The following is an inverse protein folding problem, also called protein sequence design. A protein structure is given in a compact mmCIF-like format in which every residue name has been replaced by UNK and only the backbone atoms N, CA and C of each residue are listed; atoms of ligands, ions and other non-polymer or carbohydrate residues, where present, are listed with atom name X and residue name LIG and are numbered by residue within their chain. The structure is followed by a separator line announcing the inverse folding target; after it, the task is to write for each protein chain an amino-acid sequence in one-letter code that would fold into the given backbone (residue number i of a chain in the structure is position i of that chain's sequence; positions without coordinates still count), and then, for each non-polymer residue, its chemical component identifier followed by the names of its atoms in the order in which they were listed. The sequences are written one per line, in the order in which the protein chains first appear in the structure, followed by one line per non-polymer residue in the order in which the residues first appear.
data_IF_235288879987
#
_entry.id   IF_235288879987
#
_cell.length_a   1.000
_cell.length_b   1.000
_cell.length_c   1.000
_cell.angle_alpha   90.00
_cell.angle_beta   90.00
_cell.angle_gamma   90.00
#
_symmetry.space_group_name_H-M   'P 1'
#
loop_
_entity.id
_entity.type
_entity.pdbx_description
1 polymer ?
#
# COMPACT_ATOMS: atom_id res chain seq x y z
N UNK A 1 6.93 -26.35 -2.32
CA UNK A 1 7.63 -26.08 -3.21
C UNK A 1 6.79 -25.17 -4.00
N UNK A 2 7.18 -23.80 -4.13
CA UNK A 2 6.75 -22.69 -4.87
C UNK A 2 7.17 -23.16 -6.22
N UNK A 3 5.78 -23.22 -7.39
CA UNK A 3 6.22 -23.52 -8.01
C UNK A 3 6.78 -22.28 -9.39
N UNK A 4 7.46 -21.54 -9.92
CA UNK A 4 7.83 -20.84 -10.71
C UNK A 4 6.68 -20.89 -12.06
N UNK A 5 6.02 -20.36 -12.34
CA UNK A 5 5.20 -20.21 -13.91
C UNK A 5 6.42 -19.06 -15.10
N UNK A 6 6.00 -19.17 -15.63
CA UNK A 6 6.96 -18.28 -17.23
C UNK A 6 6.02 -18.55 -18.27
N UNK A 7 5.65 -16.69 -18.47
CA UNK A 7 5.12 -16.16 -19.54
C UNK A 7 6.11 -15.22 -20.69
N UNK A 8 5.98 -14.76 -21.18
CA UNK A 8 5.61 -13.49 -22.49
C UNK A 8 6.92 -12.51 -22.04
N UNK A 9 6.59 -12.14 -20.16
CA UNK A 9 6.70 -11.29 -19.78
C UNK A 9 7.74 -11.76 -18.54
N UNK A 10 7.97 -12.77 -18.49
CA UNK A 10 9.01 -13.36 -17.60
C UNK A 10 8.95 -14.46 -16.97
N UNK A 11 9.42 -14.71 -15.70
CA UNK A 11 9.01 -16.15 -14.27
C UNK A 11 8.50 -14.76 -13.40
N UNK A 12 7.54 -15.72 -13.55
CA UNK A 12 6.61 -15.36 -11.91
C UNK A 12 6.32 -16.09 -10.91
N UNK A 13 6.47 -15.89 -9.73
CA UNK A 13 5.45 -16.77 -8.30
C UNK A 13 3.70 -16.01 -8.45
N UNK A 14 3.14 -17.10 -8.57
CA UNK A 14 1.33 -16.79 -8.53
C UNK A 14 1.19 -16.87 -7.23
N UNK A 15 -0.17 -15.57 -6.75
CA UNK A 15 -0.14 -15.59 -5.68
C UNK A 15 -1.24 -16.26 -5.51
N UNK A 16 -2.25 -16.41 -4.19
CA UNK A 16 -3.20 -16.75 -3.46
C UNK A 16 -4.19 -15.65 -4.38
N UNK A 17 -5.23 -15.67 -5.05
CA UNK A 17 -6.12 -14.82 -5.50
C UNK A 17 -7.51 -14.42 -4.32
N UNK A 18 -6.79 -14.47 -3.17
CA UNK A 18 -8.27 -14.23 -2.00
C UNK A 18 -7.67 -13.03 -1.28
N UNK A 19 -7.30 -12.06 -2.02
CA UNK A 19 -7.03 -10.17 -1.49
C UNK A 19 -5.92 -10.19 -0.22
N UNK A 20 -4.62 -11.07 -0.05
CA UNK A 20 -3.39 -11.01 0.46
C UNK A 20 -2.63 -11.00 -1.03
N UNK A 21 -2.88 -10.57 -1.61
CA UNK A 21 -1.93 -11.13 -2.92
C UNK A 21 -0.54 -10.25 -3.32
N UNK A 22 -1.27 -9.03 -2.88
CA UNK A 22 -0.20 -8.23 -2.35
C UNK A 22 0.53 -8.18 -1.35
N UNK A 23 0.33 -8.22 0.02
CA UNK A 23 1.38 -8.18 0.87
C UNK A 23 1.67 -10.26 1.25
N UNK A 24 1.22 -10.91 0.61
CA UNK A 24 1.83 -11.74 -0.08
C UNK A 24 3.30 -11.78 -0.59
N UNK A 25 2.73 -11.13 -2.08
CA UNK A 25 4.05 -11.06 -2.90
C UNK A 25 4.88 -10.18 -2.46
N UNK A 26 4.98 -9.21 -1.66
CA UNK A 26 6.13 -8.09 -0.62
C UNK A 26 6.43 -9.40 0.05
N UNK A 27 6.04 -9.70 1.22
CA UNK A 27 6.32 -10.95 2.16
C UNK A 27 7.77 -11.36 1.47
N UNK A 28 7.04 -12.10 0.22
CA UNK A 28 7.99 -13.20 -0.24
C UNK A 28 9.01 -12.32 -1.18
N UNK A 29 8.79 -11.31 -1.91
CA UNK A 29 10.06 -10.51 -2.13
C UNK A 29 11.38 -9.87 -1.11
N UNK A 30 10.52 -9.94 0.15
CA UNK A 30 11.39 -9.17 0.86
C UNK A 30 12.33 -10.63 1.65
N UNK A 31 11.99 -11.16 1.37
CA UNK A 31 12.72 -13.12 1.45
C UNK A 31 12.16 -14.15 2.67
N UNK A 32 10.48 -14.07 2.68
CA UNK A 32 9.79 -14.81 3.56
C UNK A 32 10.54 -14.49 5.59
N UNK A 33 10.87 -13.81 5.56
CA UNK A 33 11.15 -13.38 7.06
C UNK A 33 10.16 -13.01 7.70
N UNK A 34 9.04 -12.28 7.09
CA UNK A 34 7.80 -11.82 7.79
C UNK A 34 6.86 -11.92 7.45
N UNK A 35 5.85 -12.64 7.96
CA UNK A 35 4.63 -13.08 7.72
C UNK A 35 4.00 -11.99 6.92
N UNK A 36 2.91 -12.51 5.47
CA UNK A 36 2.00 -11.42 4.66
C UNK A 36 0.90 -10.60 6.00
N UNK A 37 0.34 -11.59 6.68
CA UNK A 37 -0.16 -10.75 7.94
C UNK A 37 0.61 -9.28 9.03
N UNK A 38 1.57 -9.88 9.65
CA UNK A 38 3.13 -8.85 10.30
C UNK A 38 3.42 -7.75 9.13
N UNK A 39 3.33 -7.99 7.93
CA UNK A 39 3.80 -6.90 6.71
C UNK A 39 2.21 -6.49 7.00
N UNK A 40 1.31 -6.82 6.71
CA UNK A 40 -0.23 -6.05 6.51
C UNK A 40 -0.13 -5.01 7.43
N UNK A 41 -0.03 -5.43 8.71
CA UNK A 41 0.21 -5.03 10.09
C UNK A 41 1.00 -3.63 9.85
N UNK A 42 2.22 -3.82 9.67
CA UNK A 42 3.26 -3.07 9.78
C UNK A 42 2.55 -1.50 8.39
N UNK A 43 2.42 -1.95 7.50
CA UNK A 43 2.16 -1.15 6.31
C UNK A 43 0.62 0.01 6.93
N UNK A 44 -0.48 -1.09 7.34
CA UNK A 44 -1.78 -0.52 7.43
C UNK A 44 -1.32 0.44 9.02
N UNK A 45 -0.73 0.15 9.44
CA UNK A 45 -0.37 1.22 11.01
C UNK A 45 0.53 2.52 10.53
N UNK A 46 1.02 2.39 9.39
CA UNK A 46 2.23 3.41 9.02
C UNK A 46 1.19 4.74 8.42
N UNK A 47 0.17 3.83 7.31
CA UNK A 47 -0.59 4.54 6.53
C UNK A 47 -1.60 4.93 7.61
N UNK A 48 -2.52 4.59 8.28
CA UNK A 48 -3.12 4.87 9.79
C UNK A 48 -2.28 6.64 10.42
N UNK A 49 -0.91 6.00 10.88
CA UNK A 49 -0.16 7.08 12.19
C UNK A 49 0.28 8.37 10.83
N UNK A 50 0.36 8.31 9.69
CA UNK A 50 0.65 9.66 8.77
C UNK A 50 -0.23 9.82 7.59
N UNK A 51 -1.72 9.52 8.17
CA UNK A 51 -2.93 9.39 7.06
C UNK A 51 -2.63 11.08 6.43
N UNK A 52 -2.03 12.30 7.09
CA UNK A 52 -2.03 12.85 5.98
C UNK A 52 -0.93 13.14 4.93
N UNK A 53 -0.05 12.62 5.35
CA UNK A 53 0.79 11.74 3.96
C UNK A 53 0.04 11.02 3.08
N UNK A 54 -0.37 10.15 3.16
CA UNK A 54 -0.91 9.17 2.46
C UNK A 54 -2.65 9.13 1.71
N UNK A 55 -3.16 10.09 2.65
CA UNK A 55 -4.69 10.09 1.84
C UNK A 55 -4.84 10.55 0.35
N UNK A 56 -4.00 11.38 -0.42
CA UNK A 56 -3.92 11.57 -1.29
C UNK A 56 -3.77 10.29 -2.45
N UNK A 57 -3.50 9.31 -1.73
CA UNK A 57 -3.26 7.61 -2.20
C UNK A 57 -4.71 6.63 -2.55
N UNK A 58 -5.50 7.26 -1.45
CA UNK A 58 -6.54 6.55 -1.06
C UNK A 58 -7.68 7.11 -0.82
N UNK A 59 -8.35 6.15 -1.91
CA UNK A 59 -9.43 6.77 -2.99
C UNK A 59 -10.99 6.61 -2.35
N UNK A 60 -10.92 4.80 -1.53
CA UNK A 60 -12.64 5.00 -0.93
C UNK A 60 -12.41 5.32 0.52
N UNK A 61 -11.69 5.91 1.26
CA UNK A 61 -12.12 6.15 2.62
C UNK A 61 -11.19 7.26 2.99
N UNK A 62 -12.54 8.28 3.64
CA UNK A 62 -11.91 9.98 4.46
C UNK A 62 -11.34 10.21 5.05
N UNK A 63 -11.10 9.19 5.94
CA UNK A 63 -10.53 9.29 7.26
C UNK A 63 -9.67 8.18 7.55
N UNK A 64 -8.72 7.79 8.39
CA UNK A 64 -7.55 7.18 8.88
C UNK A 64 -8.22 5.89 9.57
N UNK A 65 -9.35 6.28 10.24
CA UNK A 65 -9.66 5.22 11.37
C UNK A 65 -11.03 3.96 10.12
N UNK A 66 -11.38 4.89 9.09
CA UNK A 66 -12.53 3.89 8.20
C UNK A 66 -11.23 2.80 7.68
N UNK A 67 -10.61 3.83 7.10
CA UNK A 67 -9.42 3.38 6.28
C UNK A 67 -8.46 1.71 6.93
N UNK A 68 -8.37 2.36 8.57
CA UNK A 68 -7.46 1.07 9.12
C UNK A 68 -8.23 0.04 9.41
N UNK A 69 -9.65 0.40 9.77
CA UNK A 69 -10.46 -1.17 10.13
C UNK A 69 -10.61 -1.88 8.97
N UNK A 70 -10.95 -1.12 7.68
CA UNK A 70 -10.99 -2.16 6.24
C UNK A 70 -10.56 -2.87 5.80
N UNK A 71 -8.88 -2.17 5.67
CA UNK A 71 -7.38 -2.79 5.27
C UNK A 71 -7.00 -3.62 6.34
N UNK A 72 -7.04 -3.19 7.42
CA UNK A 72 -6.35 -4.19 8.44
C UNK A 72 -7.30 -5.88 8.30
N UNK A 73 -8.05 -5.83 7.92
CA UNK A 73 -8.42 -7.24 8.04
C UNK A 73 -7.84 -8.03 7.01
N UNK A 74 -7.66 -9.27 7.15
CA UNK A 74 -7.36 -10.61 6.15
C UNK A 74 -8.11 -10.24 5.40
N UNK A 75 -7.93 -10.44 3.99
CA UNK A 75 -8.13 -10.76 2.57
C UNK A 75 -9.04 -9.34 1.96
N UNK A 76 -8.85 -8.31 2.60
CA UNK A 76 -9.15 -7.05 1.60
C UNK A 76 -7.60 -6.88 1.06
N UNK A 77 -7.99 -6.39 -0.33
CA UNK A 77 -7.38 -5.78 -0.94
C UNK A 77 -6.55 -4.39 -0.92
N UNK A 78 -4.55 -4.33 -1.24
CA UNK A 78 -4.34 -3.54 -0.57
C UNK A 78 -3.93 -2.68 -2.28
N UNK A 79 -3.35 -1.59 -2.29
CA UNK A 79 -3.61 -0.46 -3.47
C UNK A 79 -1.97 -0.11 -3.25
N UNK A 80 -2.19 1.01 -3.83
CA UNK A 80 -0.86 2.08 -4.23
C UNK A 80 -0.48 2.35 -3.00
N UNK A 81 -1.28 3.09 -1.46
CA UNK A 81 -0.86 3.36 -0.46
C UNK A 81 0.27 2.33 0.11
N UNK A 82 -0.62 1.31 0.29
CA UNK A 82 0.24 0.29 0.94
C UNK A 82 2.00 0.08 0.17
N UNK A 83 2.18 -0.22 -0.97
CA UNK A 83 3.30 -0.28 -1.99
C UNK A 83 4.05 0.67 -1.36
N UNK A 84 3.58 2.36 -1.67
CA UNK A 84 4.54 3.44 -0.78
C UNK A 84 4.76 3.31 0.49
N UNK A 85 4.02 2.85 1.28
CA UNK A 85 4.52 2.83 2.57
C UNK A 85 5.34 1.55 3.12
N UNK A 86 5.15 0.50 1.89
CA UNK A 86 6.30 -0.44 2.23
C UNK A 86 7.85 0.26 1.80
N UNK A 87 8.03 0.96 1.00
CA UNK A 87 8.55 1.54 -0.09
C UNK A 87 9.62 2.29 1.55
N UNK A 88 8.64 3.18 1.85
CA UNK A 88 9.27 4.12 3.00
C UNK A 88 9.95 3.20 4.14
N UNK A 89 8.94 2.23 4.71
CA UNK A 89 9.25 2.04 6.16
C UNK A 89 10.58 0.43 6.06
N UNK A 90 10.52 0.18 4.79
CA UNK A 90 11.60 -0.81 5.22
C UNK A 90 12.38 -1.01 3.60
N UNK A 91 12.45 0.71 3.40
CA UNK A 91 13.45 1.30 2.67
C UNK A 91 13.71 0.05 0.98
N UNK A 92 13.09 -0.24 0.77
CA UNK A 92 12.80 -1.30 -0.67
C UNK A 92 12.62 -0.37 -1.82
N UNK A 93 13.08 -0.61 -2.85
CA UNK A 93 12.22 -0.66 -4.04
C UNK A 93 11.16 -1.38 -4.59
N UNK A 94 10.27 -1.27 -4.99
CA UNK A 94 9.12 -1.69 -5.84
C UNK A 94 8.82 -1.36 -7.09
N UNK A 95 8.22 -2.04 -7.65
CA UNK A 95 8.46 -1.81 -9.00
C UNK A 95 7.27 -2.20 -9.55
N UNK A 96 6.06 -1.91 -9.68
CA UNK A 96 4.71 -2.59 -10.60
C UNK A 96 4.59 -2.47 -11.94
N UNK A 97 4.83 -3.76 -12.35
CA UNK A 97 4.44 -3.96 -14.16
C UNK A 97 3.22 -4.21 -14.45
N UNK A 98 2.87 -3.96 -15.73
CA UNK A 98 1.73 -4.75 -16.17
C UNK A 98 1.40 -4.35 -17.67
N UNK A 99 1.49 -6.05 -18.30
CA UNK A 99 1.70 -5.75 -20.00
C UNK A 99 2.88 -5.53 -20.51
N UNK A 100 3.93 -6.10 -20.22
CA UNK A 100 5.58 -5.29 -20.20
C UNK A 100 5.97 -4.13 -19.82
N UNK A 101 4.67 -2.96 -19.14
CA UNK A 101 4.81 -1.78 -19.20
C UNK A 101 4.92 -1.59 -17.37
N UNK A 102 6.06 -0.31 -16.92
CA UNK A 102 6.11 0.31 -16.01
C UNK A 102 4.86 0.89 -15.28
N UNK A 103 3.79 0.68 -14.32
CA UNK A 103 3.18 1.65 -13.77
C UNK A 103 3.50 2.32 -12.56
N UNK A 104 4.22 1.32 -11.77
CA UNK A 104 5.22 2.05 -10.50
C UNK A 104 6.02 1.96 -10.08
N UNK A 105 6.96 3.12 -9.46
CA UNK A 105 8.57 2.78 -9.36
C UNK A 105 8.53 3.94 -8.20
N UNK A 106 8.65 2.97 -7.24
CA UNK A 106 8.77 3.86 -5.92
C UNK A 106 9.97 3.25 -5.20
N UNK A 107 10.72 4.01 -4.26
CA UNK A 107 12.00 3.95 -3.54
C UNK A 107 12.98 4.17 -4.02
N UNK A 108 14.19 4.05 -3.59
CA UNK A 108 15.42 4.42 -4.33
C UNK A 108 16.45 3.51 -5.06
N UNK A 109 16.44 4.21 -6.77
CA UNK A 109 16.92 3.76 -7.53
C UNK A 109 18.19 2.64 -7.51
N UNK A 110 19.22 2.87 -6.35
CA UNK A 110 20.03 2.32 -5.68
C UNK A 110 19.42 0.87 -5.17
N UNK A 111 18.64 0.94 -4.95
CA UNK A 111 18.14 -0.35 -4.13
C UNK A 111 17.53 -1.80 -4.80
N UNK A 112 17.97 -2.65 -4.89
CA UNK A 112 17.50 -4.02 -6.31
C UNK A 112 15.95 -4.32 -5.51
N UNK A 113 15.12 -3.45 -6.78
CA UNK A 113 13.14 -3.80 -6.77
C UNK A 113 13.01 -5.00 -6.61
N UNK A 114 12.06 -5.07 -5.91
CA UNK A 114 10.85 -6.29 -5.79
C UNK A 114 9.76 -6.07 -6.56
N UNK A 115 9.69 -6.79 -7.80
CA UNK A 115 9.26 -6.21 -9.07
C UNK A 115 7.47 -7.08 -8.82
N UNK A 116 6.67 -6.66 -8.68
CA UNK A 116 5.27 -6.85 -8.67
C UNK A 116 4.73 -6.89 -10.18
N UNK A 117 4.31 -7.96 -10.80
CA UNK A 117 3.13 -7.97 -11.49
C UNK A 117 1.66 -7.76 -11.34
N UNK A 118 1.05 -6.99 -11.94
CA UNK A 118 -0.30 -6.80 -12.24
C UNK A 118 -1.41 -7.34 -12.57
N UNK A 119 -2.38 -8.08 -12.61
CA UNK A 119 -2.49 -8.36 -13.50
C UNK A 119 -4.67 -8.56 -13.78
N UNK A 120 -5.32 -8.36 -14.46
CA UNK A 120 -6.79 -8.37 -13.66
C UNK A 120 -7.56 -6.97 -13.28
N UNK A 121 -6.59 -6.08 -13.02
CA UNK A 121 -7.14 -4.93 -12.58
C UNK A 121 -7.36 -5.03 -10.47
N UNK A 122 -6.84 -6.41 -10.61
CA UNK A 122 -6.84 -6.94 -8.67
C UNK A 122 -6.21 -7.68 -8.41
N UNK A 123 -5.53 -8.13 -8.74
CA UNK A 123 -4.41 -9.74 -8.80
C UNK A 123 -2.80 -8.94 -8.53
N UNK A 124 -1.83 -9.31 -8.13
CA UNK A 124 -0.22 -9.17 -7.54
C UNK A 124 -0.10 -10.42 -7.19
N UNK A 125 1.20 -10.90 -8.55
CA UNK A 125 1.80 -11.91 -8.75
C UNK A 125 3.36 -11.37 -7.87
N UNK A 126 4.51 -11.94 -7.59
CA UNK A 126 5.56 -11.72 -7.54
C UNK A 126 6.19 -12.25 -8.30
N UNK A 127 7.14 -10.87 -9.67
CA UNK A 127 7.88 -11.22 -10.49
C UNK A 127 9.54 -11.71 -10.64
N UNK A 128 10.03 -12.33 -11.10
CA UNK A 128 11.38 -13.04 -11.24
C UNK A 128 12.17 -12.30 -12.15
N UNK A 129 13.16 -11.45 -11.84
CA UNK A 129 14.08 -10.98 -12.65
C UNK A 129 13.73 -10.10 -14.21
N UNK A 130 12.54 -8.94 -14.12
CA UNK A 130 12.64 -8.73 -14.99
C UNK A 130 13.65 -7.23 -15.36
N UNK A 131 13.96 -7.21 -16.64
CA UNK A 131 14.70 -5.95 -16.79
C UNK A 131 13.82 -4.77 -17.69
N UNK A 132 13.31 -4.08 -16.32
CA UNK A 132 13.14 -2.67 -16.24
C UNK A 132 12.98 -2.06 -17.28
N UNK A 133 12.22 -2.14 -18.48
CA UNK A 133 12.36 -1.50 -19.35
C UNK A 133 12.93 0.07 -18.68
N UNK A 134 14.04 0.66 -19.60
CA UNK A 134 14.47 1.70 -19.25
C UNK A 134 13.17 2.61 -20.03
N UNK A 135 13.09 3.74 -19.50
CA UNK A 135 12.07 4.56 -20.16
C UNK A 135 12.42 4.89 -21.39
N UNK A 136 11.40 4.38 -22.72
CA UNK A 136 11.44 4.73 -23.84
C UNK A 136 12.20 6.56 -24.19
N UNK A 137 13.63 6.36 -24.43
CA UNK A 137 14.00 7.28 -24.60
C UNK A 137 13.81 8.37 -26.37
N UNK A 138 12.34 8.71 -25.62
CA UNK A 138 11.68 9.83 -26.38
C UNK A 138 12.68 11.23 -27.01
N UNK A 139 13.45 10.74 -27.83
CA UNK A 139 14.06 12.06 -28.36
C UNK A 139 13.44 13.22 -28.51
N UNK A 140 13.48 14.07 -27.76
CA UNK A 140 12.83 15.73 -27.92
C UNK A 140 11.52 15.71 -27.17
N UNK A 141 11.44 15.83 -25.85
CA UNK A 141 10.95 16.87 -25.45
C UNK A 141 11.94 17.46 -24.32
N UNK A 142 11.80 18.98 -23.73
CA UNK A 142 12.70 19.41 -23.01
C UNK A 142 11.91 19.68 -21.46
N UNK A 143 12.74 19.05 -20.35
CA UNK A 143 12.17 19.27 -19.42
C UNK A 143 11.98 20.86 -18.62
N UNK A 144 10.73 20.94 -18.05
CA UNK A 144 10.88 22.23 -17.32
C UNK A 144 11.84 22.14 -16.18
N UNK A 145 12.65 23.01 -15.72
CA UNK A 145 13.76 22.96 -14.23
C UNK A 145 12.97 22.69 -13.04
N UNK A 146 12.93 21.41 -12.68
CA UNK A 146 12.55 20.68 -11.27
C UNK A 146 13.60 21.90 -10.44
N UNK A 147 12.48 22.46 -9.22
CA UNK A 147 12.99 23.03 -8.33
C UNK A 147 13.51 22.34 -6.98
N UNK A 148 14.53 22.10 -7.05
CA UNK A 148 15.45 21.44 -6.15
C UNK A 148 15.54 22.43 -4.76
N UNK A 149 14.89 21.52 -3.71
CA UNK A 149 14.71 22.57 -1.98
C UNK A 149 15.83 21.65 -1.82
N UNK A 150 16.77 22.68 -0.94
CA UNK A 150 17.56 22.36 0.07
C UNK A 150 17.51 21.81 1.65
N UNK A 151 18.41 20.52 1.15
CA UNK A 151 18.46 19.60 2.71
C UNK A 151 18.84 20.73 3.65
N UNK A 152 18.30 20.76 5.05
CA UNK A 152 18.79 21.09 6.27
C UNK A 152 19.02 20.39 6.97
N UNK A 153 20.43 21.11 7.64
CA UNK A 153 21.29 20.08 8.41
C UNK A 153 21.17 19.65 9.71
N UNK A 154 21.98 18.46 9.92
CA UNK A 154 21.82 17.77 11.69
C UNK A 154 22.69 18.74 12.23
N UNK A 155 21.78 19.08 13.34
CA UNK A 155 22.92 19.50 14.66
C UNK A 155 22.30 18.72 15.86
N UNK A 156 23.91 18.30 16.43
CA UNK A 156 23.76 17.13 17.53
C UNK A 156 24.45 18.35 18.55
N UNK A 157 23.66 18.03 20.09
CA UNK A 157 24.11 18.52 21.45
C UNK A 157 23.38 17.44 22.40
N UNK A 158 24.84 16.69 22.82
CA UNK A 158 24.44 15.25 24.07
C UNK A 158 24.15 16.00 25.28
N UNK A 159 23.41 15.57 25.73
CA UNK A 159 23.72 14.47 27.26
C UNK A 159 22.90 15.76 28.86
N UNK A 160 22.73 15.32 29.88
CA UNK A 160 22.06 14.18 30.52
C UNK A 160 21.00 14.74 31.41
N UNK A 161 19.92 14.08 32.19
CA UNK A 161 19.61 13.27 33.36
C UNK A 161 17.90 13.55 33.93
N UNK A 162 17.76 12.59 34.39
CA UNK A 162 16.81 11.68 35.12
C UNK A 162 15.76 12.96 35.73
N UNK A 163 14.90 12.85 36.04
CA UNK A 163 13.75 12.47 37.19
C UNK A 163 11.91 12.17 36.87
N UNK A 164 11.48 11.53 37.29
CA UNK A 164 9.81 11.29 37.28
C UNK A 164 10.17 11.93 38.54
N UNK A 165 8.35 12.51 38.24
CA UNK A 165 6.99 11.90 39.15
C UNK A 165 5.74 12.59 38.04
N UNK A 166 4.74 11.73 38.72
CA UNK A 166 3.74 11.57 38.77
C UNK A 166 2.41 12.89 38.58
N UNK A 167 1.32 12.01 37.55
CA UNK A 167 0.06 12.92 37.54
C UNK A 167 -0.34 14.81 37.73
N UNK A 168 -0.85 14.97 37.18
CA UNK A 168 -2.32 16.22 37.14
C UNK A 168 -3.02 16.00 36.80
N UNK A 169 -4.44 15.71 36.84
CA UNK A 169 -5.75 15.93 35.85
C UNK A 169 -5.65 17.14 35.55
N UNK A 170 -5.95 17.87 34.02
CA UNK A 170 -6.82 19.01 33.97
C UNK A 170 -7.84 19.07 32.78
N UNK A 171 -8.73 19.13 32.78
CA UNK A 171 -10.30 19.52 31.87
C UNK A 171 -10.10 20.16 31.60
N UNK A 172 -10.57 20.81 30.44
CA UNK A 172 -10.83 21.93 29.58
C UNK A 172 -11.90 21.28 28.38
N UNK A 173 -13.04 21.40 28.61
CA UNK A 173 -14.35 21.13 27.78
C UNK A 173 -14.35 22.34 26.65
N UNK A 174 -14.82 21.98 25.56
CA UNK A 174 -15.18 22.54 24.58
C UNK A 174 -16.20 22.14 23.94
N UNK A 175 -17.27 22.89 23.67
CA UNK A 175 -18.63 22.68 23.78
C UNK A 175 -19.16 22.15 22.11
N UNK A 176 -20.03 21.83 21.94
CA UNK A 176 -20.61 21.53 20.53
C UNK A 176 -21.00 22.76 19.52
N UNK A 177 -20.40 22.28 18.40
CA UNK A 177 -20.55 22.87 17.16
C UNK A 177 -22.30 22.74 16.76
N UNK A 178 -23.12 23.50 16.78
CA UNK A 178 -24.27 22.19 16.48
C UNK A 178 -24.44 21.73 15.30
N UNK A 179 -25.29 20.28 15.14
CA UNK A 179 -25.26 20.03 13.69
C UNK A 179 -27.04 20.30 13.38
N UNK A 180 -26.50 20.40 11.38
CA UNK A 180 -27.55 20.99 10.59
C UNK A 180 -28.21 19.53 9.87
N UNK A 181 -29.25 19.27 9.72
CA UNK A 181 -29.66 18.12 9.29
C UNK A 181 -29.63 18.12 7.75
N UNK A 182 -29.02 17.46 7.21
CA UNK A 182 -28.85 17.32 6.00
C UNK A 182 -29.64 15.59 5.53
N UNK A 183 -31.10 15.67 4.79
CA UNK A 183 -32.12 14.17 4.60
C UNK A 183 -30.93 13.56 3.77
N UNK A 184 -30.14 12.71 3.88
CA UNK A 184 -29.41 11.82 2.82
C UNK A 184 -30.46 10.97 2.53
N UNK A 185 -30.88 10.62 0.92
CA UNK A 185 -31.72 9.97 0.08
C UNK A 185 -31.33 8.54 0.17
N UNK A 186 -32.33 7.39 0.37
CA UNK A 186 -32.57 6.33 1.15
C UNK A 186 -32.08 5.36 -0.54
N UNK A 187 -30.54 4.91 -0.10
CA UNK A 187 -29.96 3.74 -1.03
C UNK A 187 -30.54 2.47 -1.01
N UNK A 188 -31.47 1.91 -2.52
CA UNK A 188 -31.97 0.99 -2.47
C UNK A 188 -31.26 -0.06 -2.16
N UNK A 189 -31.26 -1.09 -1.16
CA UNK A 189 -30.40 -2.82 -1.39
C UNK A 189 -30.53 -3.40 -2.48
N UNK A 190 -29.45 -3.33 -2.84
CA UNK A 190 -29.38 -4.29 -4.63
C UNK A 190 -29.87 -5.58 -3.92
N UNK A 191 -30.97 -6.23 -5.29
CA UNK A 191 -31.47 -7.36 -5.17
C UNK A 191 -30.56 -8.61 -4.66
N UNK A 192 -30.96 -9.69 -4.02
CA UNK A 192 -29.84 -11.16 -3.61
C UNK A 192 -30.07 -12.00 -5.01
N UNK A 193 -28.65 -11.96 -5.47
CA UNK A 193 -28.29 -12.63 -6.84
C UNK A 193 -28.64 -14.29 -6.89
N UNK A 194 -29.00 -14.49 -7.32
CA UNK A 194 -30.16 -16.34 -8.06
C UNK A 194 -28.87 -17.56 -7.78
N UNK A 195 -29.28 -18.18 -6.91
CA UNK A 195 -28.18 -19.25 -5.84
C UNK A 195 -28.20 -20.39 -7.04
N UNK A 196 -27.35 -20.40 -7.84
CA UNK A 196 -26.93 -21.53 -9.20
C UNK A 196 -27.03 -22.63 -8.25
N UNK A 197 -27.99 -23.24 -8.76
CA UNK A 197 -28.15 -24.85 -8.44
C UNK A 197 -27.34 -25.93 -9.23
N UNK A 198 -26.18 -26.55 -9.08
CA UNK A 198 -25.15 -27.87 -9.55
C UNK A 198 -26.69 -29.15 -9.71
N UNK A 199 -27.08 -29.23 -10.68
CA UNK A 199 -27.51 -30.87 -10.63
C UNK A 199 -26.29 -31.68 -10.34
N UNK A 200 -27.00 -32.31 -9.10
CA UNK A 200 -26.34 -33.66 -8.50
C UNK A 200 -26.22 -34.70 -9.74
N UNK A 201 -25.27 -34.83 -9.98
CA UNK A 201 -24.81 -36.67 -10.79
C UNK A 201 -25.15 -37.51 -10.24
N UNK A 202 -26.07 -38.17 -10.81
CA UNK A 202 -26.74 -39.48 -10.98
C UNK A 202 -25.31 -40.98 -11.15
#
# INVERSE_FOLDING_TARGET
MSIWKKDTFGKYREMQGNGNCLFRALSVGLGENVTHEELREILVNEVRDKWDEYVNYVFYFNNANDYYREISRVTTWGSFAEILAFSTVLQRRVVVMRDGRKLVDVGSQDNTPIVLRYIGDNHYDLNEDTVIPLPDTVAGSARPPVLVAPAAAVSTVVTPAIIAPAIAVASAAVAPAAAVPVKSPALKRPAPQPRIVTPSQK
#
